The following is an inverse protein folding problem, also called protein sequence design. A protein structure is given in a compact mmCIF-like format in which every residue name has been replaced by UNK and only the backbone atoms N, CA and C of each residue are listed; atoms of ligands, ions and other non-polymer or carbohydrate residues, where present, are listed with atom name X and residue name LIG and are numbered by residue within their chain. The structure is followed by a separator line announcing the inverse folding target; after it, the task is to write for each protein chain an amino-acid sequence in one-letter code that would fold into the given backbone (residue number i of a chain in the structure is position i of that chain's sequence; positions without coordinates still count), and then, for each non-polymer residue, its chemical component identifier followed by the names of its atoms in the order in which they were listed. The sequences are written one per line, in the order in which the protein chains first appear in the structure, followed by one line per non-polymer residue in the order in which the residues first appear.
data_IF_743280710529
#
_entry.id   IF_743280710529
#
_cell.length_a   1.000
_cell.length_b   1.000
_cell.length_c   1.000
_cell.angle_alpha   90.00
_cell.angle_beta   90.00
_cell.angle_gamma   90.00
#
_symmetry.space_group_name_H-M   'P 1'
#
loop_
_entity.id
_entity.type
_entity.pdbx_description
1 polymer ?
#
# COMPACT_ATOMS: atom_id res chain seq x y z
N UNK A 1 0.15 10.78 -16.87
CA UNK A 1 -1.33 10.35 -16.42
C UNK A 1 -0.78 8.67 -15.78
N UNK A 2 -1.62 8.58 -14.40
CA UNK A 2 -0.96 7.34 -13.44
C UNK A 2 0.13 6.79 -13.29
N UNK A 3 0.91 7.30 -12.68
CA UNK A 3 2.31 6.97 -12.53
C UNK A 3 2.58 6.55 -10.88
N UNK A 4 1.57 6.88 -9.83
CA UNK A 4 1.88 6.86 -8.35
C UNK A 4 2.37 5.55 -7.77
N UNK A 5 1.77 4.47 -8.62
CA UNK A 5 1.79 3.07 -8.14
C UNK A 5 3.04 2.70 -8.83
N UNK A 6 3.30 3.33 -9.89
CA UNK A 6 4.63 2.99 -10.44
C UNK A 6 5.84 3.75 -9.56
N UNK A 7 5.52 4.80 -9.62
CA UNK A 7 6.61 5.64 -8.68
C UNK A 7 6.76 4.61 -7.14
N UNK A 8 5.90 4.41 -6.91
CA UNK A 8 5.82 2.94 -5.24
C UNK A 8 6.80 1.83 -5.79
N UNK A 9 6.46 0.94 -7.23
CA UNK A 9 7.03 0.43 -7.32
C UNK A 9 8.50 0.34 -7.24
N UNK A 10 8.88 1.36 -7.81
CA UNK A 10 10.28 1.93 -8.09
C UNK A 10 11.04 2.13 -6.93
N UNK A 11 10.31 2.67 -5.84
CA UNK A 11 10.70 3.18 -4.50
C UNK A 11 10.92 4.63 -4.18
N UNK A 12 10.15 5.43 -5.00
CA UNK A 12 10.87 6.91 -5.50
C UNK A 12 9.20 7.25 -3.94
N UNK A 13 8.42 6.55 -3.89
CA UNK A 13 7.33 7.11 -3.39
C UNK A 13 6.78 5.90 -2.23
N UNK A 14 6.45 6.31 -1.14
CA UNK A 14 5.60 5.42 -0.19
C UNK A 14 4.23 4.71 -0.22
N UNK A 15 3.44 3.78 -0.18
CA UNK A 15 2.40 3.05 -0.31
C UNK A 15 1.02 3.91 -0.07
N UNK A 16 1.08 5.46 0.92
CA UNK A 16 0.44 5.95 1.32
C UNK A 16 -0.34 7.17 -0.16
N UNK A 17 0.97 7.39 -0.55
CA UNK A 17 0.27 8.84 -2.37
C UNK A 17 0.10 7.99 -3.11
N UNK A 18 0.56 6.23 -3.15
CA UNK A 18 -0.67 5.55 -4.22
C UNK A 18 -2.48 6.25 -3.96
N UNK A 19 -2.30 6.74 -5.47
CA UNK A 19 -3.41 7.13 -6.14
C UNK A 19 -4.58 6.11 -5.98
N UNK A 20 -5.77 6.53 -5.44
CA UNK A 20 -6.67 5.12 -5.87
C UNK A 20 -7.15 4.79 -7.05
N UNK A 21 -6.99 5.72 -8.45
CA UNK A 21 -7.49 5.66 -9.33
C UNK A 21 -6.31 4.95 -10.29
N UNK A 22 -5.08 4.57 -9.50
CA UNK A 22 -3.70 4.02 -10.26
C UNK A 22 -3.69 3.07 -10.02
N UNK A 23 -4.92 2.30 -9.09
CA UNK A 23 -5.12 1.01 -8.81
C UNK A 23 -5.43 0.13 -9.80
N UNK A 24 -4.50 -1.23 -10.22
CA UNK A 24 -5.07 -1.46 -11.11
C UNK A 24 -5.39 -3.39 -10.78
N UNK A 25 -7.03 -2.85 -10.38
CA UNK A 25 -7.75 -3.41 -9.60
C UNK A 25 -9.27 -3.68 -11.19
N UNK A 26 -9.65 -5.31 -11.48
CA UNK A 26 -10.14 -5.90 -12.19
C UNK A 26 -11.31 -5.22 -11.92
N UNK A 27 -11.82 -5.41 -10.51
CA UNK A 27 -13.40 -4.77 -10.18
C UNK A 27 -14.16 -3.50 -10.15
N UNK A 28 -13.20 -2.61 -10.93
CA UNK A 28 -13.19 -1.31 -10.81
C UNK A 28 -13.27 -0.55 -9.53
N UNK A 29 -12.54 -0.98 -8.58
CA UNK A 29 -12.77 -0.52 -7.15
C UNK A 29 -11.71 1.08 -7.00
N UNK A 30 -10.72 1.36 -7.68
CA UNK A 30 -10.32 2.61 -8.16
C UNK A 30 -10.65 3.39 -8.32
N UNK A 31 -11.69 3.22 -9.12
CA UNK A 31 -13.07 4.13 -9.78
C UNK A 31 -14.00 4.39 -9.21
N UNK A 32 -14.61 3.36 -8.55
CA UNK A 32 -15.21 3.50 -6.66
C UNK A 32 -15.07 4.17 -6.19
N UNK A 33 -14.04 4.29 -5.38
CA UNK A 33 -13.05 4.79 -4.70
C UNK A 33 -13.02 6.55 -4.75
N UNK A 34 -13.00 7.01 -6.14
CA UNK A 34 -12.55 8.11 -6.72
C UNK A 34 -14.31 8.77 -6.67
N UNK A 35 -14.70 7.82 -6.99
CA UNK A 35 -16.05 8.45 -7.15
C UNK A 35 -16.90 8.37 -5.68
N UNK A 36 -16.24 8.34 -4.68
CA UNK A 36 -16.70 8.50 -2.89
C UNK A 36 -15.67 9.22 -2.56
N UNK A 37 -15.02 10.27 -3.17
CA UNK A 37 -14.14 11.23 -3.19
C UNK A 37 -12.81 11.40 -2.15
N UNK A 38 -12.56 9.64 -2.54
CA UNK A 38 -10.90 9.30 -1.85
C UNK A 38 -10.04 9.47 -3.09
N UNK A 39 -8.91 9.81 -2.40
CA UNK A 39 -7.63 9.98 -3.56
C UNK A 39 -6.73 9.22 -3.34
N UNK A 40 -6.46 9.06 -2.45
CA UNK A 40 -5.10 7.97 -2.19
C UNK A 40 -4.98 6.95 -0.90
N UNK A 41 -4.79 5.48 -0.41
CA UNK A 41 -4.56 4.81 -0.19
C UNK A 41 -4.03 5.45 1.33
N UNK A 42 -3.86 6.28 1.91
CA UNK A 42 -3.17 7.36 2.82
C UNK A 42 -4.29 7.25 3.51
N UNK A 43 -5.13 8.01 3.04
CA UNK A 43 -6.86 8.43 3.43
C UNK A 43 -7.61 7.59 3.90
N UNK A 44 -7.72 6.17 2.89
CA UNK A 44 -8.25 5.56 3.43
C UNK A 44 -7.67 4.39 4.89
N UNK A 45 -6.74 4.49 4.98
CA UNK A 45 -5.59 3.54 6.29
C UNK A 45 -6.36 4.51 7.55
N UNK A 46 -6.49 6.09 7.14
CA UNK A 46 -6.65 6.89 8.71
C UNK A 46 -8.19 6.56 8.71
N UNK A 47 -8.79 6.55 7.96
CA UNK A 47 -10.33 6.47 8.49
C UNK A 47 -10.83 5.12 8.96
N UNK A 48 -11.91 5.34 9.80
CA UNK A 48 -12.59 4.08 10.29
C UNK A 48 -13.49 3.31 9.36
N UNK A 49 -13.66 1.78 9.74
CA UNK A 49 -14.58 1.21 8.85
C UNK A 49 -16.22 1.51 8.78
N UNK A 50 -16.48 2.21 9.35
CA UNK A 50 -18.09 2.88 9.63
C UNK A 50 -18.03 3.98 8.25
N UNK A 51 -16.95 5.14 8.34
CA UNK A 51 -17.24 6.18 7.95
C UNK A 51 -16.71 5.92 6.49
N UNK A 52 -16.17 4.67 6.39
CA UNK A 52 -15.92 4.18 4.81
C UNK A 52 -17.07 3.71 4.26
N UNK A 53 -17.82 2.82 5.22
CA UNK A 53 -19.24 2.55 4.72
C UNK A 53 -20.60 3.11 4.61
N UNK A 54 -20.70 4.04 4.91
CA UNK A 54 -20.92 5.48 4.86
C UNK A 54 -21.02 6.12 3.81
N UNK A 55 -20.05 6.01 2.98
CA UNK A 55 -19.64 6.53 1.52
C UNK A 55 -20.52 6.01 0.27
N UNK A 56 -20.86 6.69 -0.83
CA UNK A 56 -22.16 5.71 -1.50
C UNK A 56 -20.85 5.33 -2.34
N UNK A 57 -21.49 4.14 -2.73
CA UNK A 57 -20.49 3.07 -3.61
C UNK A 57 -19.65 1.83 -2.81
N UNK A 58 -19.24 2.00 -1.33
CA UNK A 58 -18.13 1.64 -0.73
C UNK A 58 -18.88 0.79 0.22
N UNK A 59 -19.21 -0.52 -0.48
CA UNK A 59 -19.69 -1.67 0.13
C UNK A 59 -18.51 -2.38 0.67
N UNK A 60 -18.81 -3.12 2.44
CA UNK A 60 -18.15 -4.08 2.90
C UNK A 60 -16.95 -5.12 1.91
N UNK A 61 -17.27 -5.31 0.76
CA UNK A 61 -16.66 -6.08 -0.16
C UNK A 61 -15.71 -5.67 -1.20
N UNK A 62 -16.11 -3.82 -0.77
CA UNK A 62 -14.86 -2.95 -1.28
C UNK A 62 -14.52 -2.59 -0.50
N UNK A 63 -14.32 -2.60 0.76
CA UNK A 63 -13.88 -2.09 1.88
C UNK A 63 -12.80 -3.40 2.21
N UNK A 64 -13.26 -4.21 2.39
CA UNK A 64 -12.44 -5.54 2.84
C UNK A 64 -11.52 -5.83 1.67
N UNK A 65 -11.74 -5.80 0.26
CA UNK A 65 -10.59 -5.66 -0.58
C UNK A 65 -9.38 -4.35 -0.69
N UNK A 66 -9.64 -3.74 -0.56
CA UNK A 66 -9.04 -2.48 -0.12
C UNK A 66 -8.25 -2.77 1.42
N UNK A 67 -8.70 -3.10 2.28
CA UNK A 67 -8.02 -3.23 3.06
C UNK A 67 -6.89 -4.53 3.11
N UNK A 68 -7.32 -5.26 2.38
CA UNK A 68 -6.17 -6.45 1.94
C UNK A 68 -5.02 -5.68 0.63
N UNK A 69 -5.90 -5.17 -0.12
CA UNK A 69 -4.24 -4.48 -0.87
C UNK A 69 -3.32 -3.42 -0.40
N UNK A 70 -4.00 -2.79 0.70
CA UNK A 70 -2.73 -2.03 1.93
C UNK A 70 -2.17 -2.80 2.72
N UNK A 71 -2.64 -3.84 2.87
CA UNK A 71 -1.78 -4.73 3.78
C UNK A 71 -0.63 -5.37 2.91
N UNK A 72 -1.00 -5.97 1.67
CA UNK A 72 -0.13 -6.14 0.95
C UNK A 72 0.89 -5.41 0.09
N UNK A 73 0.23 -3.56 0.68
CA UNK A 73 1.43 -2.68 0.02
C UNK A 73 2.51 -2.83 0.99
N UNK A 74 2.07 -2.68 2.42
CA UNK A 74 2.95 -2.62 3.88
C UNK A 74 3.86 -3.63 3.98
N UNK A 75 3.57 -5.23 3.34
CA UNK A 75 4.04 -6.03 3.46
C UNK A 75 4.86 -6.16 2.29
N UNK A 76 4.74 -5.82 0.97
CA UNK A 76 5.77 -5.47 0.23
C UNK A 76 6.95 -4.07 0.45
N UNK A 77 7.08 -3.10 1.45
CA UNK A 77 7.32 -2.43 1.87
C UNK A 77 8.64 -2.97 3.24
N UNK A 78 7.86 -3.41 3.98
CA UNK A 78 8.83 -4.42 5.05
C UNK A 78 9.63 -4.91 3.97
N UNK A 79 9.33 -6.15 3.15
CA UNK A 79 10.00 -6.73 2.46
C UNK A 79 11.28 -6.00 1.78
N UNK A 80 10.78 -5.08 1.19
CA UNK A 80 12.10 -4.22 0.55
C UNK A 80 13.07 -3.39 1.81
N UNK A 81 12.69 -3.13 2.89
CA UNK A 81 13.45 -2.94 4.24
C UNK A 81 14.35 -3.75 4.94
N UNK A 82 13.50 -5.33 4.75
CA UNK A 82 14.65 -6.00 5.09
C UNK A 82 15.52 -6.85 3.88
N UNK A 83 15.36 -6.34 2.83
CA UNK A 83 16.74 -6.50 1.55
C UNK A 83 17.06 -5.99 1.51
N UNK A 84 16.94 -4.31 1.73
CA UNK A 84 17.87 -3.38 1.66
C UNK A 84 18.73 -3.25 3.23
N UNK A 85 18.39 -3.58 3.87
CA UNK A 85 19.39 -3.71 5.55
C UNK A 85 20.54 -4.75 4.84
N UNK A 86 21.75 -3.96 5.18
CA UNK A 86 23.03 -4.86 4.59
C UNK A 86 22.48 -6.06 5.63
N UNK A 87 22.56 -7.75 5.23
CA UNK A 87 23.38 -8.44 5.80
C UNK A 87 24.38 -8.48 6.33
N UNK A 88 24.11 -8.10 7.77
CA UNK A 88 24.74 -7.68 9.17
C UNK A 88 26.30 -8.44 9.08
N UNK A 89 27.44 -7.62 8.56
CA UNK A 89 28.72 -8.65 8.67
C UNK A 89 28.98 -9.77 9.18
N UNK A 90 28.35 -10.74 9.11
CA UNK A 90 29.14 -12.04 9.55
C UNK A 90 30.54 -11.70 10.00
N UNK A 91 30.42 -11.09 11.35
CA UNK A 91 31.82 -10.62 11.65
C UNK A 91 32.70 -11.90 11.73
N UNK A 92 33.77 -12.25 10.98
CA UNK A 92 34.51 -12.97 11.07
C UNK A 92 34.77 -13.24 12.98
N UNK A 93 34.64 -14.38 13.18
CA UNK A 93 35.51 -14.90 14.66
C UNK A 93 36.39 -15.15 14.26
N UNK A 94 37.68 -14.28 14.68
CA UNK A 94 38.81 -14.72 14.64
C UNK A 94 38.85 -15.26 15.98
N UNK A 95 39.24 -16.50 15.99
CA UNK A 95 39.76 -17.29 16.33
C UNK A 95 41.29 -16.71 17.61
N UNK A 96 41.72 -16.27 18.33
CA UNK A 96 43.22 -16.35 18.49
C UNK A 96 43.94 -17.79 18.53
N UNK A 97 45.18 -17.57 18.20
CA UNK A 97 45.63 -18.97 18.08
C UNK A 97 46.70 -18.99 19.74
#
# INVERSE_FOLDING_TARGET
MADTYRAWLRGAQTWQTIAVIDLRDTDGIGKRLQAAGLSTLGEIDKMEGPELLARDGVGIGVLRRVRRIIRDCKAAERQRKHAAAPARLRKLRTFPS
#
